data_IF_202807386796
#
_entry.id   IF_202807386796
#
_cell.length_a   1.000
_cell.length_b   1.000
_cell.length_c   1.000
_cell.angle_alpha   90.00
_cell.angle_beta   90.00
_cell.angle_gamma   90.00
#
_symmetry.space_group_name_H-M   'P 1'
#
loop_
_entity.id
_entity.type
_entity.pdbx_description
1 polymer ?
#
# COMPACT_ATOMS: atom_id res chain seq x y z
N UNK A 1 -10.29 5.07 21.88
CA UNK A 1 -10.03 4.99 20.29
C UNK A 1 -8.39 5.41 20.51
N UNK A 2 -7.39 4.27 20.41
CA UNK A 2 -6.16 4.37 20.55
C UNK A 2 -5.50 4.94 19.06
N UNK A 3 -5.24 6.94 18.78
CA UNK A 3 -4.94 7.26 17.87
C UNK A 3 -3.63 7.54 17.97
N UNK A 4 -2.39 8.20 16.83
CA UNK A 4 -1.59 8.67 17.57
C UNK A 4 -1.17 10.18 18.31
N UNK A 5 -0.62 9.48 19.42
CA UNK A 5 -0.59 11.07 20.21
C UNK A 5 -0.08 12.08 20.12
N UNK A 6 -1.23 13.52 20.20
CA UNK A 6 -0.77 14.16 19.67
C UNK A 6 -0.69 14.56 18.19
N UNK A 7 -1.63 13.90 16.94
CA UNK A 7 -2.08 13.70 15.92
C UNK A 7 -3.13 12.79 16.24
N UNK A 8 -4.21 13.74 16.31
CA UNK A 8 -6.11 13.01 16.53
C UNK A 8 -6.51 12.61 15.17
N UNK A 9 -6.29 13.04 14.09
CA UNK A 9 -6.91 13.03 12.83
C UNK A 9 -6.01 12.52 11.96
N UNK A 10 -4.28 11.96 12.41
CA UNK A 10 -3.87 10.73 11.44
C UNK A 10 -4.21 9.55 11.98
N UNK A 11 -3.85 8.94 10.78
CA UNK A 11 -4.62 7.34 10.70
C UNK A 11 -3.12 6.27 10.44
N UNK A 12 -2.77 4.78 11.18
CA UNK A 12 -1.56 4.39 10.53
C UNK A 12 -2.99 2.90 10.43
N UNK A 13 -1.76 2.41 9.39
CA UNK A 13 -2.64 0.67 8.79
C UNK A 13 -1.55 -0.21 8.20
N UNK A 14 -2.00 -1.21 8.16
CA UNK A 14 -1.40 -2.43 7.34
C UNK A 14 -2.45 -2.97 6.23
N UNK A 15 -2.16 -3.68 5.46
CA UNK A 15 -3.16 -4.23 4.66
C UNK A 15 -2.31 -5.83 3.90
N UNK A 16 -2.90 -6.59 3.63
CA UNK A 16 -2.66 -7.88 3.22
C UNK A 16 -3.90 -7.96 2.03
N UNK A 17 -3.27 -8.41 0.46
CA UNK A 17 -4.33 -8.61 -0.21
C UNK A 17 -2.91 -9.98 -1.28
N UNK A 18 -4.21 -10.88 -1.85
CA UNK A 18 -4.01 -11.92 -2.75
C UNK A 18 -5.01 -11.75 -3.45
N UNK A 19 -4.36 -12.06 -5.14
CA UNK A 19 -4.52 -12.42 -6.45
C UNK A 19 -4.05 -13.28 -6.69
N UNK A 20 -5.51 -14.16 -7.63
CA UNK A 20 -5.15 -15.38 -8.85
C UNK A 20 -5.21 -14.50 -9.78
N UNK A 21 -3.74 -14.62 -10.56
CA UNK A 21 -3.55 -13.94 -11.98
C UNK A 21 -4.14 -14.79 -13.17
N UNK A 22 -4.22 -14.24 -14.22
CA UNK A 22 -5.29 -14.45 -15.51
C UNK A 22 -3.87 -15.12 -16.14
N UNK A 23 -3.75 -17.03 -15.75
CA UNK A 23 -2.31 -17.46 -16.63
C UNK A 23 -2.53 -17.05 -18.37
N UNK A 24 -3.48 -16.44 -18.84
CA UNK A 24 -3.14 -16.45 -20.59
C UNK A 24 -2.78 -15.54 -20.52
N UNK A 25 -1.94 -14.93 -19.50
CA UNK A 25 -1.37 -13.51 -20.09
C UNK A 25 0.39 -13.49 -19.70
N UNK A 26 0.58 -15.06 -19.54
CA UNK A 26 1.76 -15.25 -18.85
C UNK A 26 2.58 -14.83 -17.77
N UNK A 27 1.56 -14.92 -16.72
CA UNK A 27 1.73 -14.25 -14.83
C UNK A 27 1.83 -15.20 -14.17
N UNK A 28 2.25 -15.29 -13.08
CA UNK A 28 2.36 -16.38 -12.10
C UNK A 28 1.16 -16.86 -11.74
N UNK A 29 1.07 -17.86 -10.94
CA UNK A 29 -0.30 -18.14 -10.41
C UNK A 29 -1.41 -17.17 -9.23
N UNK A 30 -0.52 -16.35 -8.44
CA UNK A 30 -0.97 -15.51 -7.99
C UNK A 30 0.48 -14.93 -7.52
N UNK A 31 -0.29 -13.39 -6.97
CA UNK A 31 0.79 -12.37 -6.38
C UNK A 31 0.14 -11.98 -4.72
N UNK A 32 1.01 -12.03 -3.90
CA UNK A 32 0.66 -11.22 -2.50
C UNK A 32 1.21 -9.94 -2.84
N UNK A 33 0.60 -8.78 -1.58
CA UNK A 33 1.26 -7.68 -1.37
C UNK A 33 0.48 -7.29 0.00
N UNK A 34 2.23 -6.87 0.27
CA UNK A 34 1.80 -6.23 1.67
C UNK A 34 2.27 -5.12 1.76
N UNK A 35 1.11 -4.13 2.64
CA UNK A 35 1.32 -2.71 2.46
C UNK A 35 1.23 -2.21 4.11
N UNK A 36 1.99 -1.19 4.10
CA UNK A 36 1.67 -0.14 5.65
C UNK A 36 1.78 0.72 4.86
N UNK A 37 0.72 1.68 5.58
CA UNK A 37 0.58 3.10 5.09
C UNK A 37 -0.17 4.07 6.68
N UNK A 38 0.56 5.46 6.14
CA UNK A 38 0.45 6.74 7.06
C UNK A 38 -0.66 7.77 6.51
N UNK A 39 -1.69 8.17 7.20
CA UNK A 39 -2.09 9.46 6.63
C UNK A 39 -2.17 9.93 7.63
N UNK A 40 -1.56 11.19 7.19
CA UNK A 40 -1.44 12.36 7.44
C UNK A 40 -2.09 13.54 7.24
N UNK A 41 -2.88 13.98 8.33
CA UNK A 41 -3.67 15.21 8.00
C UNK A 41 -2.68 16.84 7.92
N UNK A 42 -2.51 17.17 6.86
CA UNK A 42 -1.35 18.42 6.78
C UNK A 42 -2.37 19.74 7.86
N UNK A 43 -3.02 20.21 6.42
CA UNK A 43 -4.18 21.03 7.23
C UNK A 43 -5.69 20.76 7.01
N UNK A 44 -6.17 21.32 8.12
CA UNK A 44 -8.02 21.20 7.32
C UNK A 44 -8.04 19.89 6.85
N UNK A 45 -8.81 19.72 5.45
CA UNK A 45 -9.21 18.83 4.36
C UNK A 45 -7.50 18.20 3.62
N UNK A 46 -6.77 18.24 3.53
CA UNK A 46 -5.41 18.34 3.14
C UNK A 46 -4.69 16.98 3.43
N UNK A 47 -4.63 15.77 3.01
CA UNK A 47 -3.78 14.81 3.60
C UNK A 47 -2.99 14.27 3.18
N UNK A 48 -1.74 13.96 3.94
CA UNK A 48 -0.48 13.23 2.63
C UNK A 48 -0.78 11.68 2.85
N UNK A 49 -0.43 10.65 2.41
CA UNK A 49 -0.21 9.08 2.89
C UNK A 49 0.86 8.88 2.26
N UNK A 50 2.04 8.62 2.39
CA UNK A 50 3.17 7.19 2.57
C UNK A 50 2.73 6.21 2.24
N UNK A 51 3.71 5.22 1.49
CA UNK A 51 2.62 3.44 1.41
C UNK A 51 3.88 2.81 0.98
N UNK A 52 4.34 2.08 2.00
CA UNK A 52 5.28 1.30 1.41
C UNK A 52 4.99 0.11 1.34
N UNK A 53 4.67 -0.55 0.07
CA UNK A 53 4.51 -2.45 -0.32
C UNK A 53 5.38 -2.89 -0.79
N UNK A 54 5.30 -4.53 -0.45
CA UNK A 54 5.89 -5.50 -0.80
C UNK A 54 5.25 -6.44 -1.54
N UNK A 55 5.92 -6.99 -2.19
CA UNK A 55 5.61 -8.41 -3.29
C UNK A 55 6.60 -9.20 -3.12
N UNK A 56 6.28 -9.96 -2.05
CA UNK A 56 7.23 -11.25 -2.37
C UNK A 56 7.34 -11.78 -3.34
N UNK A 57 6.14 -11.67 -4.52
CA UNK A 57 6.01 -12.91 -5.82
C UNK A 57 5.59 -11.87 -6.42
N UNK A 58 6.18 -11.38 -7.01
CA UNK A 58 5.60 -9.81 -8.38
C UNK A 58 4.99 -11.47 -9.35
N UNK A 59 3.33 -10.32 -9.41
CA UNK A 59 2.85 -11.16 -10.80
C UNK A 59 3.65 -11.52 -11.89
N UNK A 60 5.10 -10.84 -12.49
CA UNK A 60 5.81 -11.44 -13.55
C UNK A 60 6.42 -12.41 -13.35
N UNK A 61 5.94 -13.52 -14.24
CA UNK A 61 7.26 -14.68 -14.06
C UNK A 61 8.72 -14.62 -13.83
N UNK A 62 9.25 -13.78 -14.60
CA UNK A 62 10.58 -13.58 -15.16
C UNK A 62 11.11 -12.78 -13.43
N UNK A 63 10.13 -12.29 -12.82
CA UNK A 63 10.80 -11.79 -11.70
C UNK A 63 11.74 -12.54 -10.55
N UNK A 64 12.95 -12.41 -10.46
CA UNK A 64 13.76 -13.27 -10.13
C UNK A 64 14.05 -12.92 -8.77
N UNK A 65 13.46 -12.01 -8.19
CA UNK A 65 13.67 -11.01 -6.32
C UNK A 65 11.97 -10.42 -5.98
N UNK A 66 12.24 -10.48 -4.67
CA UNK A 66 11.08 -10.00 -4.30
C UNK A 66 10.58 -8.49 -4.89
N UNK A 67 9.86 -7.72 -4.79
CA UNK A 67 9.35 -6.19 -5.06
C UNK A 67 9.08 -4.91 -4.31
N UNK A 68 9.69 -4.03 -3.96
CA UNK A 68 8.86 -2.81 -2.56
C UNK A 68 8.92 -1.69 -3.08
N UNK A 69 7.96 -1.63 -3.63
CA UNK A 69 7.29 0.14 -3.82
C UNK A 69 7.01 0.87 -2.96
N UNK A 70 7.42 2.54 -3.10
CA UNK A 70 6.62 3.45 -2.31
C UNK A 70 5.86 4.53 -2.59
N UNK A 71 5.31 4.75 -2.62
CA UNK A 71 4.25 5.59 -3.34
C UNK A 71 3.84 6.38 -1.65
N UNK A 72 3.58 8.13 -2.81
CA UNK A 72 2.81 8.78 -1.75
C UNK A 72 2.06 9.46 -2.53
N UNK A 73 0.29 9.61 -1.98
CA UNK A 73 -0.81 10.35 -2.20
C UNK A 73 -1.03 11.08 -1.72
N UNK A 74 -1.44 12.49 -2.25
CA UNK A 74 -2.15 13.38 -1.87
C UNK A 74 -3.82 13.45 -1.83
N UNK A 75 -4.75 13.63 -1.04
CA UNK A 75 -5.82 13.54 -0.86
C UNK A 75 -6.11 14.87 -0.08
N UNK A 76 -7.59 16.06 -0.82
CA UNK A 76 -8.31 16.97 -0.36
C UNK A 76 -9.64 16.69 -0.21
N UNK A 77 -10.28 16.59 0.79
CA UNK A 77 -11.87 16.75 0.63
C UNK A 77 -12.87 18.09 0.38
N UNK A 78 -13.52 18.10 0.08
CA UNK A 78 -14.45 19.17 -0.42
C UNK A 78 -16.13 19.33 -0.18
#
# INVERSE_FOLDING_TARGET
MSGIPGRPSDSLGAGIAWSRLNQNRNLRPSETLLQFYDQIQICGAVYLQPTLTLSPNPGEKTARAPAIAFTVQSTVLF
#
